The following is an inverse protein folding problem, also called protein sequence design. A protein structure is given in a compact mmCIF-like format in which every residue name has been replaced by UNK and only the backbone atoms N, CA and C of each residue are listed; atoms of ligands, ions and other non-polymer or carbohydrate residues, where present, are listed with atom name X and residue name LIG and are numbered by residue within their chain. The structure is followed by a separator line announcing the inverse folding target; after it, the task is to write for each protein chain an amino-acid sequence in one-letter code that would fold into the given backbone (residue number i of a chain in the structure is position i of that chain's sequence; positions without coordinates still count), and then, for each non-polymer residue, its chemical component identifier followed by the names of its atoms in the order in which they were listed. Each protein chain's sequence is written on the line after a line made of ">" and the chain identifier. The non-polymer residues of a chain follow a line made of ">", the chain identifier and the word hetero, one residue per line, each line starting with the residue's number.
data_IF_156925275308
#
_entry.id   IF_156925275308
#
_cell.length_a   1.000
_cell.length_b   1.000
_cell.length_c   1.000
_cell.angle_alpha   90.00
_cell.angle_beta   90.00
_cell.angle_gamma   90.00
#
_symmetry.space_group_name_H-M   'P 1'
#
loop_
_entity.id
_entity.type
_entity.pdbx_description
1 polymer ?
#
# COMPACT_ATOMS: atom_id res chain seq x y z
N UNK A 1 14.10 21.38 6.17
CA UNK A 1 13.15 20.55 5.15
C UNK A 1 13.62 21.22 3.50
N UNK A 2 13.83 20.04 2.56
CA UNK A 2 14.23 20.46 1.80
C UNK A 2 13.82 21.69 0.97
N UNK A 3 14.38 22.44 0.15
CA UNK A 3 13.34 23.59 -0.38
C UNK A 3 12.80 23.05 -1.30
N UNK A 4 13.06 22.14 -2.26
CA UNK A 4 12.42 21.47 -3.55
C UNK A 4 11.11 20.98 -2.65
N UNK A 5 10.88 20.24 -1.44
CA UNK A 5 9.41 19.37 -0.74
C UNK A 5 8.55 20.90 -0.21
N UNK A 6 9.75 22.18 0.54
CA UNK A 6 8.66 23.19 1.00
C UNK A 6 8.18 23.52 -0.34
N UNK A 7 8.29 24.11 -1.32
CA UNK A 7 7.69 24.74 -2.49
C UNK A 7 7.40 23.92 -3.91
N UNK A 8 7.59 22.29 -3.59
CA UNK A 8 7.75 21.90 -5.09
C UNK A 8 8.32 22.13 -6.43
N UNK A 9 8.47 21.55 -7.47
CA UNK A 9 8.89 21.40 -8.90
C UNK A 9 7.50 22.00 -9.59
N UNK A 10 7.62 23.49 -9.09
CA UNK A 10 6.48 24.21 -9.62
C UNK A 10 7.15 24.92 -11.34
N UNK A 11 6.52 23.83 -12.64
CA UNK A 11 6.46 24.03 -13.70
C UNK A 11 5.67 25.43 -14.04
N UNK A 12 6.01 25.76 -15.13
CA UNK A 12 5.34 27.63 -15.53
C UNK A 12 3.90 27.49 -16.10
N UNK A 13 3.36 26.54 -15.78
CA UNK A 13 2.11 25.94 -16.66
C UNK A 13 1.04 26.57 -15.06
N UNK A 14 1.70 25.77 -13.68
CA UNK A 14 1.16 25.98 -12.77
C UNK A 14 1.29 27.73 -12.37
N UNK A 15 2.07 28.18 -12.39
CA UNK A 15 1.62 29.57 -12.51
C UNK A 15 0.44 30.15 -13.31
N UNK A 16 0.42 29.44 -14.14
CA UNK A 16 -1.20 30.49 -14.99
C UNK A 16 -2.52 29.95 -14.28
N UNK A 17 -2.44 28.84 -13.85
CA UNK A 17 -3.97 28.27 -13.26
C UNK A 17 -4.09 28.44 -11.66
N UNK A 18 -2.85 28.54 -10.97
CA UNK A 18 -2.67 28.29 -9.44
C UNK A 18 -2.66 29.57 -8.79
N UNK A 19 -2.23 30.32 -9.31
CA UNK A 19 -2.14 31.82 -8.82
C UNK A 19 -3.70 32.56 -9.24
N UNK A 20 -4.16 32.81 -10.18
CA UNK A 20 -4.98 33.61 -10.25
C UNK A 20 -6.30 32.88 -8.80
N UNK A 21 -6.69 31.22 -9.03
CA UNK A 21 -7.16 30.57 -8.37
C UNK A 21 -6.92 30.95 -6.92
N UNK A 22 -5.76 30.46 -6.29
CA UNK A 22 -5.44 31.34 -4.94
C UNK A 22 -5.56 32.61 -4.48
N UNK A 23 -5.22 33.80 -5.86
CA UNK A 23 -5.31 35.46 -5.83
C UNK A 23 -7.33 35.41 -5.28
N UNK A 24 -8.19 34.18 -6.47
CA UNK A 24 -9.45 34.54 -5.98
C UNK A 24 -9.95 33.83 -4.37
N UNK A 25 -8.97 33.01 -3.94
CA UNK A 25 -9.48 32.51 -2.71
C UNK A 25 -8.99 33.43 -1.38
N UNK A 26 -8.05 33.99 -2.11
CA UNK A 26 -7.47 35.07 -1.17
C UNK A 26 -8.53 36.27 -0.92
N UNK A 27 -9.16 36.81 -1.85
CA UNK A 27 -9.70 37.73 -2.07
C UNK A 27 -11.64 37.08 -1.67
N UNK A 28 -11.65 36.37 -1.35
CA UNK A 28 -13.07 35.23 -0.80
C UNK A 28 -12.43 35.48 0.84
N UNK A 29 -11.50 35.12 0.88
CA UNK A 29 -11.09 34.99 2.66
C UNK A 29 -11.22 33.72 3.44
N UNK A 30 -11.05 33.09 2.28
CA UNK A 30 -11.80 31.34 2.64
C UNK A 30 -10.38 30.89 3.38
N UNK A 31 -10.61 30.43 4.72
CA UNK A 31 -9.66 29.65 5.25
C UNK A 31 -9.22 28.89 5.04
N UNK A 32 -7.69 28.37 4.95
CA UNK A 32 -6.53 27.30 4.19
C UNK A 32 -7.62 25.25 4.54
N UNK A 33 -8.12 25.43 6.28
CA UNK A 33 -8.91 24.23 6.63
C UNK A 33 -10.24 23.94 5.62
N UNK A 34 -10.81 25.02 5.06
CA UNK A 34 -12.05 24.84 4.31
C UNK A 34 -11.72 24.51 2.88
N UNK A 35 -10.44 24.83 2.34
CA UNK A 35 -9.52 24.66 1.12
C UNK A 35 -9.71 23.45 0.72
N UNK A 36 -8.94 22.80 2.29
CA UNK A 36 -7.99 21.55 2.17
C UNK A 36 -9.20 20.40 2.50
N UNK A 37 -10.62 21.21 2.98
CA UNK A 37 -11.78 19.69 2.91
C UNK A 37 -12.33 19.85 1.35
N UNK A 38 -12.12 21.11 1.05
CA UNK A 38 -12.95 20.43 -0.68
C UNK A 38 -11.78 19.84 -1.28
N UNK A 39 -10.42 19.78 -0.92
CA UNK A 39 -9.56 18.64 -1.48
C UNK A 39 -9.56 18.05 -1.11
N UNK A 40 -10.05 17.19 0.25
CA UNK A 40 -10.25 15.89 0.97
C UNK A 40 -11.81 15.41 -0.03
N UNK A 41 -12.79 16.16 -0.03
CA UNK A 41 -13.86 15.72 -0.50
C UNK A 41 -13.76 15.24 -2.19
N UNK A 42 -12.82 16.23 -2.69
CA UNK A 42 -12.29 16.04 -4.23
C UNK A 42 -11.87 14.81 -4.59
N UNK A 43 -10.85 14.25 -3.60
CA UNK A 43 -9.70 13.39 -3.59
C UNK A 43 -10.63 11.51 -3.27
N UNK A 44 -11.59 11.88 -2.19
CA UNK A 44 -12.04 11.08 -2.12
C UNK A 44 -13.29 10.61 -3.60
N UNK A 45 -14.01 11.57 -3.70
CA UNK A 45 -15.07 11.83 -5.07
C UNK A 45 -14.29 10.77 -6.14
N UNK A 46 -13.01 11.39 -6.41
CA UNK A 46 -12.06 11.02 -7.64
C UNK A 46 -11.53 9.86 -7.38
N UNK A 47 -11.31 9.09 -6.15
CA UNK A 47 -11.04 7.73 -5.71
C UNK A 47 -11.83 6.93 -5.85
N UNK A 48 -13.00 7.42 -5.78
CA UNK A 48 -14.00 5.87 -5.16
C UNK A 48 -14.66 5.45 -6.88
N UNK A 49 -14.13 6.28 -7.62
CA UNK A 49 -14.36 5.89 -9.31
C UNK A 49 -13.36 5.34 -9.71
N UNK A 50 -12.46 5.11 -9.09
CA UNK A 50 -11.51 3.94 -9.50
C UNK A 50 -11.54 2.67 -9.13
N UNK A 51 -10.90 2.11 -10.02
CA UNK A 51 -11.37 0.29 -9.83
C UNK A 51 -9.68 -0.10 -9.83
N UNK A 52 -9.35 -0.73 -8.92
CA UNK A 52 -7.70 -0.66 -8.62
C UNK A 52 -7.96 -2.42 -9.52
N UNK A 53 -7.06 -2.79 -10.03
CA UNK A 53 -6.33 -4.10 -10.61
C UNK A 53 -4.50 -4.09 -9.73
N UNK A 54 -4.52 -5.81 -9.98
CA UNK A 54 -3.46 -5.51 -8.91
C UNK A 54 -2.16 -4.83 -10.06
N UNK A 55 -1.91 -4.23 -11.20
CA UNK A 55 -0.83 -3.46 -11.58
C UNK A 55 -0.95 -2.00 -11.58
N UNK A 56 -2.36 -1.55 -11.51
CA UNK A 56 -2.51 -0.16 -11.06
C UNK A 56 -2.35 0.22 -9.80
N UNK A 57 -2.33 -1.06 -9.02
CA UNK A 57 -1.97 -1.18 -6.97
C UNK A 57 -0.57 -0.92 -7.42
N UNK A 58 0.02 -1.72 -7.55
CA UNK A 58 1.76 -1.64 -7.81
C UNK A 58 1.78 0.20 -8.38
N UNK A 59 2.09 0.42 -9.12
CA UNK A 59 2.09 1.66 -9.71
C UNK A 59 1.22 2.61 -8.93
N UNK A 60 0.29 2.27 -8.13
CA UNK A 60 0.46 3.40 -7.32
C UNK A 60 0.66 3.19 -6.05
N UNK A 61 1.18 2.30 -5.06
CA UNK A 61 2.10 2.39 -4.03
C UNK A 61 3.49 2.46 -4.69
N UNK A 62 4.01 2.35 -5.50
CA UNK A 62 5.42 3.23 -6.07
C UNK A 62 5.25 4.69 -5.90
N UNK A 63 4.18 4.91 -6.60
CA UNK A 63 3.65 6.37 -6.93
C UNK A 63 3.67 7.20 -5.70
N UNK A 64 3.02 6.62 -4.24
CA UNK A 64 2.50 7.12 -3.50
C UNK A 64 4.07 7.31 -2.59
N UNK A 65 4.91 6.47 -2.45
CA UNK A 65 5.88 5.94 -1.73
C UNK A 65 6.91 7.46 -2.42
N UNK A 66 7.15 7.21 -3.47
CA UNK A 66 7.76 8.39 -4.31
C UNK A 66 7.07 9.81 -4.44
N UNK A 67 6.09 10.21 -3.58
CA UNK A 67 5.31 11.38 -3.31
C UNK A 67 6.17 12.27 -2.50
N UNK A 68 6.52 13.40 -3.05
CA UNK A 68 7.53 14.46 -2.80
C UNK A 68 7.26 15.77 -2.44
N UNK A 69 6.28 16.47 -2.06
CA UNK A 69 5.55 17.59 -1.68
C UNK A 69 5.32 17.52 0.43
N UNK A 70 5.02 18.97 0.21
CA UNK A 70 5.11 19.32 1.98
C UNK A 70 3.80 18.31 2.57
N UNK A 71 2.46 17.74 2.48
CA UNK A 71 1.71 17.57 2.29
C UNK A 71 1.83 15.87 2.55
N UNK A 72 2.59 15.63 1.58
CA UNK A 72 3.35 13.39 1.57
C UNK A 72 3.70 13.16 3.01
N UNK A 73 5.18 14.86 2.81
CA UNK A 73 6.09 14.75 3.68
C UNK A 73 5.51 14.52 4.98
N UNK A 74 4.78 15.26 5.50
CA UNK A 74 4.42 15.50 7.09
C UNK A 74 2.89 14.22 7.50
N UNK A 75 2.19 14.24 6.72
CA UNK A 75 1.42 13.14 6.14
C UNK A 75 1.81 11.61 6.55
N UNK A 76 3.24 10.82 5.78
CA UNK A 76 3.82 10.10 6.43
C UNK A 76 4.41 9.92 7.71
N UNK A 77 5.32 10.80 7.71
CA UNK A 77 6.28 10.79 9.16
C UNK A 77 5.58 10.79 10.66
N UNK A 78 3.80 11.44 10.40
CA UNK A 78 3.30 11.58 11.67
C UNK A 78 3.39 10.08 12.27
N UNK A 79 3.71 8.52 11.48
CA UNK A 79 3.28 7.57 11.59
C UNK A 79 4.53 7.08 12.39
N UNK A 80 5.28 7.37 12.54
CA UNK A 80 6.83 7.17 12.59
C UNK A 80 7.42 7.03 14.22
N UNK A 81 6.05 7.65 14.96
CA UNK A 81 5.89 7.65 16.46
C UNK A 81 5.19 6.98 17.08
N UNK A 82 3.45 7.00 16.29
CA UNK A 82 2.59 5.95 16.78
C UNK A 82 1.28 5.89 15.62
N UNK A 83 0.43 5.06 15.69
CA UNK A 83 -1.05 4.61 15.14
C UNK A 83 -1.38 6.24 15.14
N UNK A 84 -2.05 6.61 14.22
CA UNK A 84 -2.66 8.05 14.46
C UNK A 84 -3.60 8.08 12.94
N UNK A 85 -5.23 8.63 13.73
CA UNK A 85 -6.65 8.48 12.80
C UNK A 85 -6.40 9.69 11.67
N UNK A 86 -7.38 9.16 10.97
CA UNK A 86 -6.95 10.46 9.63
C UNK A 86 -7.55 11.54 10.28
N UNK A 87 -8.25 11.95 11.31
CA UNK A 87 -8.65 13.26 11.89
C UNK A 87 -7.11 13.81 12.18
N UNK A 88 -6.59 13.03 12.91
CA UNK A 88 -5.37 13.41 13.56
C UNK A 88 -3.95 13.70 12.51
N UNK A 89 -4.08 12.78 11.66
CA UNK A 89 -2.80 13.15 10.46
C UNK A 89 -3.50 14.64 10.18
N UNK A 90 -4.70 14.85 9.23
CA UNK A 90 -5.16 16.19 8.79
C UNK A 90 -4.95 17.42 9.29
N UNK A 91 -4.79 17.45 11.25
CA UNK A 91 -4.77 18.26 12.11
C UNK A 91 -3.06 18.35 12.16
N UNK A 92 -2.12 17.45 12.26
CA UNK A 92 -0.73 17.52 12.07
C UNK A 92 -0.52 18.04 11.03
N UNK A 93 -0.89 17.72 9.57
CA UNK A 93 -0.39 18.66 8.35
C UNK A 93 -0.97 19.56 8.27
N UNK A 94 -2.03 20.47 9.13
CA UNK A 94 -2.71 22.04 9.01
C UNK A 94 -1.57 22.23 9.98
N UNK A 95 -0.77 21.90 11.52
CA UNK A 95 -0.39 22.92 12.09
C UNK A 95 0.96 22.90 11.52
N UNK A 96 1.34 21.91 10.57
CA UNK A 96 2.90 21.99 10.24
C UNK A 96 2.84 22.91 8.91
N UNK A 97 1.47 22.89 8.58
CA UNK A 97 1.60 24.36 7.47
C UNK A 97 1.08 25.68 8.13
N UNK A 98 0.95 25.89 9.32
CA UNK A 98 0.50 27.15 9.92
C UNK A 98 1.98 27.42 10.65
N UNK A 99 2.60 26.80 10.74
CA UNK A 99 3.79 26.63 11.59
C UNK A 99 5.03 27.32 10.59
N UNK A 100 5.18 26.51 9.52
CA UNK A 100 5.66 27.21 7.83
C UNK A 100 4.89 28.15 7.72
N UNK A 101 4.10 28.85 7.24
CA UNK A 101 3.26 29.80 6.86
C UNK A 101 3.49 30.72 7.46
N UNK A 102 3.79 31.15 9.05
CA UNK A 102 4.25 32.43 9.95
C UNK A 102 5.87 32.56 9.80
N UNK A 103 6.68 31.54 8.58
CA UNK A 103 7.88 31.93 9.14
C UNK A 103 8.48 32.77 8.10
N UNK A 104 7.28 32.63 6.95
CA UNK A 104 8.11 33.25 5.43
C UNK A 104 7.21 34.65 5.38
N UNK A 105 7.91 35.77 4.67
CA UNK A 105 8.35 36.98 5.04
C UNK A 105 7.34 37.56 4.25
N UNK A 106 7.16 37.12 2.88
CA UNK A 106 6.96 37.07 1.51
C UNK A 106 5.73 36.33 1.10
N UNK A 107 4.56 37.41 0.47
CA UNK A 107 3.36 36.88 0.18
C UNK A 107 3.60 35.68 -1.39
N UNK A 108 4.50 36.10 -1.81
CA UNK A 108 4.85 34.80 -2.88
C UNK A 108 5.10 33.96 -2.42
N UNK A 109 6.06 33.80 -1.48
CA UNK A 109 6.81 32.46 -0.84
C UNK A 109 5.32 31.49 0.00
N UNK A 110 4.14 32.71 0.86
CA UNK A 110 3.03 32.23 0.90
C UNK A 110 2.18 31.13 0.38
N UNK A 111 2.03 32.24 -1.45
CA UNK A 111 0.93 31.30 -2.08
C UNK A 111 2.12 29.82 -2.71
N UNK A 112 3.35 30.30 -2.87
CA UNK A 112 3.96 28.94 -3.69
C UNK A 112 3.88 27.93 -2.01
N UNK A 113 3.40 27.96 -1.44
CA UNK A 113 3.40 26.90 -0.19
C UNK A 113 2.06 26.65 0.13
N UNK A 114 0.97 27.30 0.06
CA UNK A 114 0.00 27.20 0.20
C UNK A 114 -0.67 26.46 -1.12
N UNK A 115 0.01 26.53 -2.45
CA UNK A 115 -0.24 25.91 -3.76
C UNK A 115 0.10 24.71 -3.50
N UNK A 116 1.64 24.26 -2.85
CA UNK A 116 2.12 23.25 -2.57
C UNK A 116 1.33 22.11 -1.80
N UNK A 117 1.02 22.55 -0.77
CA UNK A 117 0.09 22.31 0.24
C UNK A 117 -1.45 21.42 -0.32
N UNK A 118 -1.98 22.36 -0.75
CA UNK A 118 -3.07 22.17 -1.24
C UNK A 118 -2.88 21.00 -2.53
N UNK A 119 -2.41 21.34 -3.88
CA UNK A 119 -2.02 20.43 -4.69
C UNK A 119 -1.87 19.37 -3.77
N UNK A 120 -0.56 18.98 -3.27
CA UNK A 120 0.10 17.75 -2.49
C UNK A 120 -0.98 17.02 -1.78
N UNK A 121 -1.84 18.02 -0.98
CA UNK A 121 -2.97 16.90 -0.49
C UNK A 121 -3.84 16.61 -1.33
N UNK A 122 -4.37 17.11 -2.22
CA UNK A 122 -5.40 15.82 -3.46
C UNK A 122 -4.43 15.21 -3.90
N UNK A 123 -3.38 15.45 -4.43
CA UNK A 123 -2.42 14.26 -5.15
C UNK A 123 -2.48 13.21 -3.81
N UNK A 124 -1.89 13.43 -2.35
CA UNK A 124 -1.69 12.47 -1.80
C UNK A 124 -2.90 11.98 -1.03
N UNK A 125 -3.85 12.50 -0.72
CA UNK A 125 -5.11 11.86 -0.19
C UNK A 125 -5.91 11.02 -1.42
N UNK A 126 -5.87 11.06 -2.74
CA UNK A 126 -6.32 10.78 -3.52
C UNK A 126 -5.77 9.29 -3.70
N UNK A 127 -4.60 9.10 -3.67
CA UNK A 127 -3.97 8.20 -3.70
C UNK A 127 -3.42 7.26 -2.55
N UNK A 128 -3.61 8.28 -1.21
CA UNK A 128 -3.76 7.26 -0.31
C UNK A 128 -5.60 6.68 -0.07
N UNK A 129 -6.88 7.30 -0.33
CA UNK A 129 -7.82 6.99 -0.74
C UNK A 129 -8.15 5.69 -1.55
N UNK A 130 -7.44 5.67 -2.72
CA UNK A 130 -8.03 4.77 -3.85
C UNK A 130 -7.08 3.59 -2.84
N UNK A 131 -5.99 3.60 -2.19
CA UNK A 131 -4.93 2.77 -1.54
C UNK A 131 -6.01 2.12 -0.02
N UNK A 132 -6.31 2.91 0.56
CA UNK A 132 -6.84 2.94 1.88
C UNK A 132 -8.56 2.30 1.53
N UNK A 133 -9.40 2.28 0.45
CA UNK A 133 -10.61 1.97 0.27
C UNK A 133 -10.21 0.41 -0.01
N UNK A 134 -8.69 -0.18 0.15
CA UNK A 134 -8.42 -1.48 0.62
C UNK A 134 -7.47 -2.09 1.76
N UNK A 135 -7.31 -0.87 3.15
CA UNK A 135 -6.88 -1.10 4.14
C UNK A 135 -7.91 -1.99 5.13
N UNK A 136 -9.66 -2.48 4.35
CA UNK A 136 -10.44 -3.53 4.76
C UNK A 136 -10.15 -4.87 3.94
N UNK A 137 -9.53 -5.14 2.41
CA UNK A 137 -9.31 -6.31 2.21
C UNK A 137 -7.89 -6.93 2.64
N UNK A 138 -8.20 -7.73 3.14
CA UNK A 138 -7.22 -8.58 3.98
C UNK A 138 -6.29 -9.34 2.25
N UNK A 139 -4.82 -8.90 2.70
CA UNK A 139 -4.07 -9.49 1.63
C UNK A 139 -3.96 -11.19 1.45
N UNK A 140 -4.23 -11.47 0.26
CA UNK A 140 -4.44 -13.07 -0.31
C UNK A 140 -3.34 -13.19 -1.19
N UNK A 141 -3.20 -14.77 -1.18
CA UNK A 141 -2.33 -15.48 -2.01
C UNK A 141 -1.96 -15.01 -3.57
N UNK A 142 -3.39 -14.73 -4.26
CA UNK A 142 -3.44 -14.07 -5.50
C UNK A 142 -2.50 -12.60 -5.39
N UNK A 143 -2.39 -11.43 -4.21
CA UNK A 143 -1.84 -10.30 -4.10
C UNK A 143 -0.15 -10.94 -4.19
N UNK A 144 0.32 -11.93 -3.72
CA UNK A 144 1.86 -12.13 -3.68
C UNK A 144 2.38 -13.05 -4.68
N UNK A 145 1.95 -13.84 -5.01
CA UNK A 145 2.00 -14.74 -6.41
C UNK A 145 2.29 -14.69 -7.73
N UNK A 146 3.30 -14.53 -8.45
CA UNK A 146 4.12 -14.26 -9.44
C UNK A 146 2.86 -15.23 -10.93
N UNK A 147 2.61 -14.46 -11.61
CA UNK A 147 1.67 -14.83 -12.69
C UNK A 147 0.41 -14.96 -12.35
N UNK A 148 -0.60 -14.54 -13.37
CA UNK A 148 -1.83 -14.31 -13.81
C UNK A 148 -2.57 -15.66 -13.28
N UNK A 149 -2.39 -16.93 -12.85
CA UNK A 149 -3.06 -17.78 -13.06
C UNK A 149 -2.54 -18.84 -12.05
N UNK A 150 -1.38 -18.46 -11.16
CA UNK A 150 -0.51 -19.28 -10.46
C UNK A 150 -1.01 -19.59 -8.78
N UNK A 151 -1.71 -18.78 -8.88
CA UNK A 151 -2.51 -18.38 -7.37
C UNK A 151 -3.81 -19.83 -7.46
N UNK A 152 -4.77 -19.54 -8.71
CA UNK A 152 -5.51 -20.41 -8.99
C UNK A 152 -5.26 -21.73 -9.22
N UNK A 153 -3.68 -22.28 -9.96
CA UNK A 153 -3.79 -23.48 -9.51
C UNK A 153 -3.30 -24.22 -8.54
N UNK A 154 -2.64 -23.38 -7.94
CA UNK A 154 -2.33 -24.02 -6.47
C UNK A 154 -3.24 -23.56 -5.80
N UNK A 155 -4.33 -22.86 -5.41
CA UNK A 155 -5.67 -23.04 -4.61
C UNK A 155 -6.25 -24.25 -5.03
N UNK A 156 -6.10 -24.57 -6.60
CA UNK A 156 -7.26 -25.83 -7.15
C UNK A 156 -6.21 -27.08 -6.63
N UNK A 157 -4.78 -27.41 -6.93
CA UNK A 157 -4.21 -28.14 -6.52
C UNK A 157 -4.67 -28.44 -5.21
N UNK A 158 -4.59 -27.22 -4.01
CA UNK A 158 -4.94 -27.77 -2.39
C UNK A 158 -6.40 -28.27 -2.00
N UNK A 159 -7.00 -28.07 -3.03
CA UNK A 159 -8.85 -28.55 -3.35
C UNK A 159 -8.41 -30.32 -3.18
N UNK A 160 -7.67 -30.07 -4.55
CA UNK A 160 -7.94 -31.88 -5.12
C UNK A 160 -7.01 -32.43 -3.68
N UNK A 161 -5.59 -32.27 -3.34
CA UNK A 161 -4.83 -32.78 -2.19
C UNK A 161 -6.24 -32.85 -0.74
N UNK A 162 -7.24 -31.89 -0.96
CA UNK A 162 -7.71 -31.89 0.41
C UNK A 162 -7.00 -31.36 1.07
N UNK A 163 -6.42 -30.41 1.17
CA UNK A 163 -5.69 -29.51 2.12
C UNK A 163 -6.64 -28.33 2.73
N UNK A 164 -7.61 -28.05 1.89
CA UNK A 164 -8.21 -26.71 2.53
C UNK A 164 -9.73 -27.41 1.60
N UNK A 165 -10.93 -26.69 2.37
CA UNK A 165 -12.33 -27.17 2.05
C UNK A 165 -12.47 -26.15 0.39
N UNK A 166 -13.81 -26.08 0.36
CA UNK A 166 -14.55 -25.41 -0.96
C UNK A 166 -14.69 -23.51 -0.14
N UNK A 167 -14.98 -23.21 0.83
CA UNK A 167 -14.44 -22.52 2.12
C UNK A 167 -12.97 -21.73 2.22
N UNK A 168 -12.06 -22.14 1.49
CA UNK A 168 -10.53 -22.55 2.17
C UNK A 168 -9.96 -22.61 3.25
N UNK A 169 -10.78 -23.24 3.59
CA UNK A 169 -10.61 -23.38 5.39
C UNK A 169 -9.37 -24.58 5.48
N UNK A 170 -7.97 -24.39 6.56
CA UNK A 170 -7.34 -25.31 6.76
C UNK A 170 -7.93 -26.73 7.13
N UNK A 171 -7.69 -27.91 6.45
CA UNK A 171 -8.15 -29.50 6.93
C UNK A 171 -6.69 -29.85 7.13
N UNK A 172 -5.61 -29.44 6.92
CA UNK A 172 -4.55 -30.63 7.36
C UNK A 172 -3.57 -30.30 9.11
N UNK A 173 -3.50 -31.41 9.77
CA UNK A 173 -3.33 -31.17 11.11
C UNK A 173 -2.18 -30.31 11.57
N UNK A 174 -1.31 -31.18 10.64
CA UNK A 174 0.43 -30.51 10.00
C UNK A 174 0.57 -29.45 9.48
N UNK A 175 0.00 -28.19 10.13
CA UNK A 175 0.53 -26.85 9.96
C UNK A 175 1.88 -26.40 9.11
N UNK A 176 2.91 -26.92 10.34
CA UNK A 176 4.01 -26.59 9.65
C UNK A 176 4.51 -27.27 8.45
N UNK A 177 4.53 -28.31 7.89
CA UNK A 177 4.82 -29.35 7.00
C UNK A 177 3.72 -27.88 5.85
N UNK A 178 2.46 -27.15 5.83
CA UNK A 178 1.72 -26.59 5.00
C UNK A 178 2.70 -25.22 5.09
N UNK A 179 2.88 -24.88 6.13
CA UNK A 179 4.17 -23.82 5.19
C UNK A 179 5.17 -24.10 5.08
N UNK A 180 5.75 -25.02 5.09
CA UNK A 180 6.62 -25.25 3.97
C UNK A 180 6.28 -25.26 2.72
N UNK A 181 5.30 -25.68 2.07
CA UNK A 181 4.92 -25.86 0.90
C UNK A 181 5.09 -24.23 0.19
N UNK A 182 4.69 -23.34 1.26
CA UNK A 182 4.73 -22.12 0.83
C UNK A 182 5.96 -21.46 0.77
N UNK A 183 7.07 -21.97 1.95
CA UNK A 183 8.26 -21.82 1.63
C UNK A 183 9.04 -21.68 0.59
N UNK A 184 8.47 -23.32 -0.45
CA UNK A 184 9.32 -24.18 -1.27
C UNK A 184 8.43 -23.07 -2.49
N UNK A 185 7.34 -22.77 -2.59
CA UNK A 185 7.31 -21.72 -3.55
C UNK A 185 7.65 -20.04 -3.49
N UNK A 186 8.40 -19.49 -2.36
CA UNK A 186 8.86 -18.40 -2.33
C UNK A 186 10.01 -19.00 -3.12
N UNK A 187 10.79 -19.85 -2.33
CA UNK A 187 12.44 -19.65 -2.71
C UNK A 187 12.54 -19.98 -4.55
N UNK A 188 11.33 -20.75 -4.60
CA UNK A 188 11.44 -20.71 -6.26
C UNK A 188 10.67 -19.52 -7.03
N UNK A 189 10.34 -18.52 -6.69
CA UNK A 189 9.92 -17.05 -6.93
C UNK A 189 8.52 -17.40 -7.80
N UNK A 190 7.64 -18.05 -7.02
CA UNK A 190 6.33 -18.45 -7.57
C UNK A 190 5.61 -17.22 -6.16
N UNK A 191 5.71 -17.13 -5.28
CA UNK A 191 6.13 -16.17 -4.45
C UNK A 191 6.69 -15.28 -4.77
N UNK A 192 6.59 -13.89 -4.84
CA UNK A 192 7.33 -12.81 -5.01
C UNK A 192 8.68 -12.43 -3.69
N UNK A 193 9.46 -12.81 -3.94
CA UNK A 193 10.64 -12.90 -2.97
C UNK A 193 10.98 -11.40 -2.12
N UNK A 194 10.55 -10.42 -2.55
CA UNK A 194 10.90 -9.04 -1.98
C UNK A 194 9.65 -9.01 -0.64
N UNK A 195 8.35 -10.19 -0.69
CA UNK A 195 7.73 -10.16 0.11
C UNK A 195 8.38 -10.25 1.59
N UNK A 196 8.16 -9.87 2.46
CA UNK A 196 8.80 -10.53 4.08
C UNK A 196 8.10 -11.94 4.51
N UNK A 197 8.63 -12.68 5.58
CA UNK A 197 7.99 -13.69 5.52
C UNK A 197 6.76 -13.33 6.55
N UNK A 198 6.47 -12.27 7.41
CA UNK A 198 5.31 -11.78 8.08
C UNK A 198 4.37 -11.89 6.91
N UNK A 199 4.44 -11.14 6.06
CA UNK A 199 3.13 -11.06 4.85
C UNK A 199 2.76 -11.95 4.22
N UNK A 200 3.70 -12.88 3.97
CA UNK A 200 3.48 -14.28 3.20
C UNK A 200 2.47 -14.90 4.10
N UNK A 201 2.74 -15.00 5.68
CA UNK A 201 1.84 -15.86 6.86
C UNK A 201 0.43 -14.80 6.70
N UNK A 202 0.64 -13.43 7.03
CA UNK A 202 -1.15 -13.13 6.73
C UNK A 202 -1.98 -12.84 5.60
N UNK A 203 -1.20 -13.15 4.42
CA UNK A 203 -1.77 -13.69 3.31
C UNK A 203 -2.12 -15.65 3.36
N UNK A 204 -1.45 -15.76 4.14
CA UNK A 204 -1.55 -17.78 4.08
C UNK A 204 -3.33 -17.64 5.32
N UNK A 205 -2.79 -16.60 6.41
CA UNK A 205 -3.77 -16.68 7.77
C UNK A 205 -5.36 -15.95 6.58
N UNK A 206 -5.36 -15.18 6.40
CA UNK A 206 -6.57 -14.70 5.54
C UNK A 206 -6.59 -15.47 4.20
N UNK A 207 -5.87 -16.20 3.19
CA UNK A 207 -6.72 -17.08 2.36
C UNK A 207 -7.26 -18.50 3.08
N UNK A 208 -6.78 -18.53 4.70
CA UNK A 208 -6.81 -20.36 4.62
C UNK A 208 -7.97 -20.17 5.95
N UNK A 209 -8.71 -18.81 6.59
CA UNK A 209 -9.36 -18.83 7.98
C UNK A 209 -8.50 -19.37 9.06
N UNK A 210 -7.18 -19.02 9.49
CA UNK A 210 -6.46 -19.44 9.88
C UNK A 210 -5.49 -19.42 10.80
N UNK A 211 -4.82 -19.31 12.05
CA UNK A 211 -3.42 -19.03 12.20
C UNK A 211 -2.61 -20.02 12.10
N UNK A 212 -0.87 -18.97 11.95
CA UNK A 212 -0.01 -19.83 11.48
C UNK A 212 0.93 -19.15 12.60
N UNK A 213 1.72 -19.94 13.24
CA UNK A 213 3.09 -19.70 13.88
C UNK A 213 4.10 -18.47 12.98
N UNK A 214 4.49 -17.35 13.24
CA UNK A 214 5.21 -16.68 12.50
C UNK A 214 6.53 -17.06 12.21
N UNK A 215 7.19 -17.67 13.65
CA UNK A 215 8.67 -18.03 13.67
C UNK A 215 8.71 -19.31 12.85
N UNK A 216 7.36 -20.13 12.48
CA UNK A 216 7.81 -21.38 11.46
C UNK A 216 7.76 -21.08 10.29
N UNK A 217 7.56 -20.18 9.82
CA UNK A 217 7.95 -19.47 8.28
C UNK A 217 9.58 -19.44 8.09
N UNK A 218 9.88 -18.55 8.75
CA UNK A 218 11.49 -18.49 8.88
C UNK A 218 12.86 -19.77 9.23
N UNK A 219 12.07 -20.29 9.77
CA UNK A 219 12.61 -21.72 9.94
C UNK A 219 12.68 -22.88 9.26
N UNK A 220 11.71 -23.03 8.26
CA UNK A 220 11.22 -23.97 7.34
C UNK A 220 12.69 -23.77 6.24
N UNK A 221 13.63 -22.94 6.28
CA UNK A 221 14.73 -22.76 4.98
C UNK A 221 15.29 -24.16 5.75
N UNK A 222 15.32 -24.46 6.85
CA UNK A 222 16.80 -25.21 7.72
C UNK A 222 16.21 -27.01 7.92
N UNK A 223 15.11 -26.92 7.50
CA UNK A 223 14.12 -28.27 7.74
C UNK A 223 14.38 -29.55 6.65
N UNK A 224 14.86 -30.30 6.56
CA UNK A 224 14.75 -30.89 4.90
C UNK A 224 13.48 -31.62 5.15
N UNK A 225 12.93 -31.92 3.84
CA UNK A 225 11.80 -32.28 3.53
C UNK A 225 11.51 -33.85 4.13
N UNK A 226 10.14 -34.08 4.08
CA UNK A 226 10.14 -35.47 4.18
C UNK A 226 9.71 -36.09 3.00
N UNK A 227 9.43 -37.53 2.24
CA UNK A 227 9.18 -38.17 1.76
C UNK A 227 7.43 -37.75 0.72
N UNK A 228 6.97 -37.17 1.84
CA UNK A 228 5.63 -36.61 1.44
C UNK A 228 5.41 -35.14 1.21
N UNK A 229 6.39 -34.53 1.22
CA UNK A 229 6.61 -32.70 0.72
C UNK A 229 7.04 -32.84 -0.58
N UNK A 230 8.54 -34.16 -0.40
CA UNK A 230 8.90 -34.31 -1.38
C UNK A 230 7.87 -34.14 -2.53
N UNK A 231 7.42 -35.44 -2.60
CA UNK A 231 5.99 -35.74 -3.44
C UNK A 231 5.32 -34.41 -3.79
N UNK A 232 5.05 -33.82 -3.16
CA UNK A 232 4.38 -32.66 -3.11
C UNK A 232 5.47 -31.29 -3.82
N UNK A 233 5.86 -31.58 -3.50
CA UNK A 233 7.38 -30.39 -4.12
C UNK A 233 7.56 -30.84 -5.99
N UNK A 234 7.47 -32.18 -6.18
CA UNK A 234 7.50 -32.63 -7.33
C UNK A 234 6.37 -32.34 -8.45
N UNK A 235 4.93 -32.80 -7.87
CA UNK A 235 3.47 -32.26 -8.41
C UNK A 235 3.62 -30.88 -8.55
N UNK A 236 3.71 -30.00 -7.79
CA UNK A 236 3.45 -28.57 -7.85
C UNK A 236 4.61 -28.12 -8.93
N UNK A 237 5.98 -28.99 -9.20
CA UNK A 237 7.26 -27.85 -9.85
C UNK A 237 6.47 -28.13 -11.03
N UNK A 238 5.73 -29.63 -11.69
CA UNK A 238 5.65 -29.56 -12.64
C UNK A 238 4.29 -28.80 -13.41
N UNK A 239 3.07 -28.37 -12.23
CA UNK A 239 2.11 -27.38 -12.45
C UNK A 239 2.47 -25.90 -12.68
N UNK A 240 3.54 -25.52 -11.89
CA UNK A 240 4.15 -24.14 -12.04
C UNK A 240 5.55 -24.22 -13.02
N UNK A 241 5.90 -24.92 -13.47
CA UNK A 241 6.85 -25.18 -14.46
C UNK A 241 8.19 -24.23 -13.54
N UNK A 242 8.69 -25.26 -12.20
CA UNK A 242 9.59 -24.81 -11.85
C UNK A 242 10.73 -26.01 -11.97
N UNK A 243 11.61 -25.53 -11.96
CA UNK A 243 13.07 -26.04 -12.11
C UNK A 243 13.26 -27.00 -10.71
N UNK A 244 12.99 -28.43 -10.59
CA UNK A 244 13.40 -29.00 -9.22
C UNK A 244 13.87 -29.73 -9.23
#
# INVERSE_FOLDING_TARGET
>A
MDQKKLYGQWNIWEEFVGYPMMIYYWLKGERIEKLLQKRIEKAQQNSSKIILNEKLRNEFLIKYEKLENFFSFHFKDINASRNHNFEEKIKYCLDQYKKESTSLISSSNLMKLQGNFLNGAETTLFLYFVLDSKTNREIRLSDIMIGENSSKIFIAFLKEKKFIDENHNLLVDQKSSFIRIHRFLKDNHIINPDFQDTTIIEAMENEYNTNFDKGTFSRAITVKPNDFEENIYQELSKLLNIKY
#
